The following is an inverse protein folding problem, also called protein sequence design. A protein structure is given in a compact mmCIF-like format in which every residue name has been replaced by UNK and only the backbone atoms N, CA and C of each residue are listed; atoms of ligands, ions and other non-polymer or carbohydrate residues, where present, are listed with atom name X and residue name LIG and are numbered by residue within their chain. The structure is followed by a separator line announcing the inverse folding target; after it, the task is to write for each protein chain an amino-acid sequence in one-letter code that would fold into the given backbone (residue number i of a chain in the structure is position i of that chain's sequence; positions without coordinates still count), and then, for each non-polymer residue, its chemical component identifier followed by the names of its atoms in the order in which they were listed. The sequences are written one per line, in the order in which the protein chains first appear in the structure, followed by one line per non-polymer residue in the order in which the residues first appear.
data_IF_989027442137
#
_entry.id   IF_989027442137
#
_cell.length_a   1.000
_cell.length_b   1.000
_cell.length_c   1.000
_cell.angle_alpha   90.00
_cell.angle_beta   90.00
_cell.angle_gamma   90.00
#
_symmetry.space_group_name_H-M   'P 1'
#
loop_
_entity.id
_entity.type
_entity.pdbx_description
1 polymer ?
#
# COMPACT_ATOMS: atom_id res chain seq x y z
N UNK A 1 -22.51 -4.59 27.01
CA UNK A 1 -21.66 -6.10 26.80
C UNK A 1 -20.60 -5.81 27.64
N UNK A 2 -20.13 -6.65 28.68
CA UNK A 2 -19.24 -6.72 29.31
C UNK A 2 -17.97 -6.56 28.60
N UNK A 3 -17.13 -5.49 28.64
CA UNK A 3 -15.72 -5.61 28.18
C UNK A 3 -14.81 -5.91 28.88
N UNK A 4 -14.42 -7.84 28.63
CA UNK A 4 -13.71 -8.57 29.75
C UNK A 4 -12.66 -7.98 28.92
N UNK A 5 -11.79 -7.87 30.39
CA UNK A 5 -10.22 -7.76 30.06
C UNK A 5 -9.61 -8.92 29.75
N UNK A 6 -8.76 -8.27 27.85
CA UNK A 6 -8.29 -9.71 27.25
C UNK A 6 -7.04 -10.67 27.75
N UNK A 7 -6.40 -9.59 29.13
CA UNK A 7 -5.03 -10.22 29.59
C UNK A 7 -5.58 -11.06 30.63
N UNK A 8 -7.07 -10.86 31.13
CA UNK A 8 -7.25 -11.19 32.65
C UNK A 8 -8.01 -12.97 31.83
N UNK A 9 -8.48 -13.15 30.97
CA UNK A 9 -8.90 -14.23 30.14
C UNK A 9 -8.09 -14.99 29.45
N UNK A 10 -7.03 -14.50 28.71
CA UNK A 10 -5.86 -15.06 28.60
C UNK A 10 -5.12 -16.40 29.37
N UNK A 11 -4.60 -15.17 30.80
CA UNK A 11 -4.49 -15.64 32.16
C UNK A 11 -5.14 -16.84 32.59
N UNK A 12 -6.48 -16.79 32.31
CA UNK A 12 -7.40 -17.45 33.31
C UNK A 12 -7.32 -19.03 32.41
N UNK A 13 -7.38 -18.49 31.38
CA UNK A 13 -6.84 -19.81 29.98
C UNK A 13 -5.65 -20.66 30.28
N UNK A 14 -4.64 -20.06 30.13
CA UNK A 14 -3.35 -20.50 30.87
C UNK A 14 -3.53 -20.90 31.59
N UNK A 15 -3.75 -20.75 32.75
CA UNK A 15 -3.75 -21.20 34.29
C UNK A 15 -4.32 -22.72 34.02
N UNK A 16 -5.57 -23.15 33.38
CA UNK A 16 -6.51 -23.85 33.64
C UNK A 16 -5.91 -24.63 32.25
N UNK A 17 -5.13 -24.29 31.28
CA UNK A 17 -4.68 -25.03 30.39
C UNK A 17 -3.80 -26.77 31.31
N UNK A 18 -3.96 -27.66 30.84
CA UNK A 18 -3.50 -29.03 30.89
C UNK A 18 -2.34 -29.38 29.90
N UNK A 19 -0.98 -28.49 29.84
CA UNK A 19 0.17 -29.33 28.54
C UNK A 19 -0.04 -30.84 28.15
N UNK A 20 -0.25 -31.10 26.75
CA UNK A 20 -0.09 -32.62 26.53
C UNK A 20 1.34 -32.94 26.40
N UNK A 21 2.02 -32.22 25.82
CA UNK A 21 3.54 -32.27 26.38
C UNK A 21 4.89 -31.03 26.63
N UNK A 22 6.09 -31.71 26.49
CA UNK A 22 6.85 -30.71 27.04
C UNK A 22 7.35 -29.69 26.53
N UNK A 23 7.09 -29.54 25.13
CA UNK A 23 7.03 -28.29 24.21
C UNK A 23 5.80 -27.48 24.54
N UNK A 24 4.72 -28.17 24.40
CA UNK A 24 3.56 -27.19 24.79
C UNK A 24 4.04 -26.72 26.42
N UNK A 25 4.58 -27.49 28.15
CA UNK A 25 4.58 -27.32 29.33
C UNK A 25 5.81 -25.47 29.09
N UNK A 26 6.37 -25.61 28.13
CA UNK A 26 7.90 -24.81 27.65
C UNK A 26 6.75 -23.29 27.53
N UNK A 27 6.32 -23.81 26.23
CA UNK A 27 5.58 -22.93 25.84
C UNK A 27 4.48 -22.04 26.69
N UNK A 28 3.83 -22.93 27.67
CA UNK A 28 3.06 -22.43 28.43
C UNK A 28 3.75 -21.39 29.78
N UNK A 29 4.99 -21.74 29.95
CA UNK A 29 5.51 -21.27 30.90
C UNK A 29 6.14 -19.87 30.57
N UNK A 30 6.48 -19.78 29.32
CA UNK A 30 7.06 -18.74 28.67
C UNK A 30 5.80 -17.62 28.74
N UNK A 31 4.87 -18.01 28.49
CA UNK A 31 3.39 -17.29 28.00
C UNK A 31 3.08 -16.71 29.30
N UNK A 32 2.90 -16.98 30.87
CA UNK A 32 2.87 -17.38 31.59
C UNK A 32 3.50 -15.80 32.36
N UNK A 33 4.73 -15.83 31.70
CA UNK A 33 6.23 -15.79 32.68
C UNK A 33 6.13 -13.94 31.80
N UNK A 34 5.23 -14.13 30.97
CA UNK A 34 5.40 -12.76 29.67
C UNK A 34 4.19 -12.11 30.56
N UNK A 35 2.99 -12.51 31.12
CA UNK A 35 2.32 -11.96 31.75
C UNK A 35 2.43 -11.23 33.41
N UNK A 36 3.44 -11.94 33.77
CA UNK A 36 3.60 -11.30 34.94
C UNK A 36 4.58 -10.35 34.71
N UNK A 37 5.60 -10.33 33.53
CA UNK A 37 6.28 -9.19 33.53
C UNK A 37 5.74 -8.30 33.20
N UNK A 38 4.18 -8.25 31.97
CA UNK A 38 3.64 -7.06 31.89
C UNK A 38 2.83 -6.39 33.59
N UNK A 39 2.46 -7.40 34.31
CA UNK A 39 1.45 -7.04 35.06
C UNK A 39 2.49 -6.40 36.43
N UNK A 40 4.11 -6.64 36.16
CA UNK A 40 4.96 -6.23 37.09
C UNK A 40 5.18 -4.73 36.75
N UNK A 41 5.54 -4.62 35.15
CA UNK A 41 5.44 -3.48 34.68
C UNK A 41 4.26 -2.22 34.82
N UNK A 42 3.21 -2.54 34.98
CA UNK A 42 2.31 -1.92 35.52
C UNK A 42 2.22 -1.04 36.69
N UNK A 43 2.82 -1.66 37.65
CA UNK A 43 3.02 -1.55 39.08
C UNK A 43 3.96 -0.09 39.60
N UNK A 44 3.14 0.85 40.03
CA UNK A 44 3.98 2.48 40.00
C UNK A 44 4.41 2.80 40.51
N UNK A 45 4.76 1.43 41.32
CA UNK A 45 6.08 1.69 42.89
C UNK A 45 7.32 0.93 42.72
N UNK A 46 7.78 0.15 41.46
CA UNK A 46 8.79 0.32 41.14
C UNK A 46 9.69 1.43 41.37
N UNK A 47 11.23 0.76 42.10
CA UNK A 47 12.37 1.92 42.06
C UNK A 47 12.96 1.37 40.30
N UNK A 48 13.45 2.83 40.12
CA UNK A 48 14.83 3.17 38.93
C UNK A 48 15.22 1.80 38.93
N UNK A 49 16.31 1.33 39.82
CA UNK A 49 16.48 0.11 39.68
C UNK A 49 15.75 -1.64 39.22
N UNK A 50 14.89 -1.30 39.84
CA UNK A 50 14.22 -2.13 39.46
C UNK A 50 13.04 -2.26 38.14
N UNK A 51 12.94 -1.06 37.60
CA UNK A 51 12.41 -0.99 36.09
C UNK A 51 13.15 -1.10 35.32
N UNK A 52 14.41 -1.07 35.45
CA UNK A 52 15.90 -0.91 34.72
C UNK A 52 16.04 -2.82 33.86
N UNK A 53 16.02 -3.36 35.36
CA UNK A 53 15.80 -5.13 35.75
C UNK A 53 14.40 -5.46 34.97
N UNK A 54 13.73 -5.34 35.05
CA UNK A 54 12.45 -5.32 34.51
C UNK A 54 12.29 -5.35 32.92
N UNK A 55 12.74 -3.64 31.91
CA UNK A 55 12.65 -3.94 30.57
C UNK A 55 14.00 -4.67 30.05
N UNK A 56 15.19 -5.36 30.72
CA UNK A 56 15.50 -6.06 30.54
C UNK A 56 14.98 -7.54 30.33
N UNK A 57 14.54 -7.92 31.58
CA UNK A 57 14.19 -9.03 31.41
C UNK A 57 12.77 -9.37 30.28
N UNK A 58 12.10 -8.32 30.39
CA UNK A 58 11.18 -7.75 29.19
C UNK A 58 11.48 -8.04 28.05
N UNK A 59 12.53 -7.30 27.76
CA UNK A 59 13.23 -7.68 26.46
C UNK A 59 13.94 -8.44 26.07
N UNK A 60 14.53 -9.45 27.00
CA UNK A 60 15.05 -11.18 27.04
C UNK A 60 14.10 -11.81 26.71
N UNK A 61 12.79 -12.07 27.45
CA UNK A 61 11.73 -12.86 27.45
C UNK A 61 11.17 -12.33 25.73
N UNK A 62 11.15 -11.53 25.22
CA UNK A 62 10.62 -10.76 24.11
C UNK A 62 11.15 -11.17 22.60
N UNK A 63 12.63 -10.95 22.94
CA UNK A 63 13.58 -11.59 21.82
C UNK A 63 14.02 -12.88 21.47
N UNK A 64 13.89 -13.82 23.07
CA UNK A 64 14.93 -14.97 23.06
C UNK A 64 13.60 -16.22 23.02
N UNK A 65 12.92 -16.17 24.39
CA UNK A 65 11.80 -17.12 24.45
C UNK A 65 10.89 -16.85 23.59
N UNK A 66 10.38 -15.82 23.23
CA UNK A 66 8.86 -15.78 22.38
C UNK A 66 9.04 -16.08 20.90
N UNK A 67 10.39 -15.52 20.33
CA UNK A 67 10.87 -15.88 19.20
C UNK A 67 11.11 -17.82 19.53
N UNK A 68 11.43 -18.39 19.83
CA UNK A 68 11.76 -19.51 20.50
C UNK A 68 10.04 -20.38 20.20
N UNK A 69 9.23 -19.80 20.94
CA UNK A 69 7.60 -20.50 21.12
C UNK A 69 6.88 -19.91 19.11
N UNK A 70 7.36 -19.01 18.68
CA UNK A 70 7.33 -19.20 17.03
C UNK A 70 7.61 -19.39 16.53
N UNK A 71 8.78 -20.17 16.46
CA UNK A 71 9.69 -21.28 15.18
C UNK A 71 9.55 -22.53 15.64
N UNK A 72 8.97 -22.74 16.48
CA UNK A 72 8.21 -24.29 17.20
C UNK A 72 7.31 -24.45 16.62
N UNK A 73 6.21 -23.47 16.26
CA UNK A 73 4.42 -23.63 16.28
C UNK A 73 4.67 -24.71 15.41
N UNK A 74 3.72 -25.65 15.50
CA UNK A 74 3.76 -26.38 14.04
C UNK A 74 2.55 -25.86 13.25
N UNK A 75 2.70 -26.49 11.68
CA UNK A 75 1.59 -25.90 10.45
C UNK A 75 1.84 -24.74 10.28
N UNK A 76 2.32 -23.56 10.98
CA UNK A 76 2.95 -22.60 10.16
C UNK A 76 2.66 -22.48 8.57
N UNK A 77 1.74 -21.65 7.74
CA UNK A 77 1.88 -21.61 6.50
C UNK A 77 3.12 -21.08 5.69
N UNK A 78 3.63 -22.63 5.15
CA UNK A 78 4.89 -22.47 4.43
C UNK A 78 4.55 -22.72 2.61
N UNK A 79 5.66 -22.32 2.15
CA UNK A 79 5.42 -22.33 0.34
C UNK A 79 5.63 -24.19 -0.25
N UNK A 80 5.33 -24.49 -0.64
CA UNK A 80 5.35 -25.92 -1.03
C UNK A 80 6.65 -25.93 -1.46
N UNK A 81 7.46 -26.94 -1.49
CA UNK A 81 9.08 -27.32 -1.29
C UNK A 81 9.88 -26.68 -2.39
N UNK A 82 9.18 -26.90 -4.08
CA UNK A 82 9.45 -26.18 -4.96
C UNK A 82 9.41 -24.66 -5.45
N UNK A 83 8.63 -24.25 -4.64
CA UNK A 83 8.64 -22.76 -4.46
C UNK A 83 9.14 -22.10 -3.55
N UNK A 84 9.34 -22.84 -2.57
CA UNK A 84 10.14 -22.56 -0.93
C UNK A 84 11.56 -22.16 -1.33
N UNK A 85 12.22 -22.72 -2.14
CA UNK A 85 13.51 -22.59 -2.24
C UNK A 85 13.64 -21.04 -3.55
N UNK A 86 12.83 -20.83 -4.55
CA UNK A 86 12.85 -19.72 -5.28
C UNK A 86 12.80 -18.53 -4.11
N UNK A 87 11.49 -18.99 -3.32
CA UNK A 87 11.42 -17.53 -2.36
C UNK A 87 11.93 -18.16 -1.05
N UNK A 88 12.92 -18.18 -0.60
CA UNK A 88 13.26 -18.77 0.58
C UNK A 88 13.92 -17.80 1.36
N UNK A 89 14.47 -16.03 0.82
CA UNK A 89 15.16 -15.00 1.33
C UNK A 89 13.58 -14.15 2.06
N UNK A 90 12.60 -13.82 0.84
CA UNK A 90 11.60 -13.39 1.06
C UNK A 90 10.87 -13.91 2.09
N UNK A 91 10.54 -15.47 1.70
CA UNK A 91 9.87 -16.16 2.84
C UNK A 91 10.18 -15.93 4.46
N UNK A 92 11.45 -16.11 4.52
CA UNK A 92 12.79 -16.16 5.94
C UNK A 92 12.44 -14.74 6.39
N UNK A 93 12.39 -13.46 5.49
CA UNK A 93 12.07 -12.04 6.06
C UNK A 93 10.56 -11.82 6.25
N UNK A 94 9.62 -12.84 5.33
CA UNK A 94 7.93 -12.32 6.05
C UNK A 94 8.17 -13.21 7.32
N UNK A 95 9.00 -14.35 7.33
CA UNK A 95 8.23 -15.18 8.84
C UNK A 95 9.08 -14.45 9.84
N UNK A 96 10.15 -13.70 10.20
CA UNK A 96 10.63 -12.73 10.37
C UNK A 96 9.61 -11.27 11.41
N UNK A 97 8.96 -10.86 10.03
CA UNK A 97 8.23 -10.10 10.15
C UNK A 97 6.82 -9.77 10.97
N UNK A 98 6.31 -11.92 10.45
CA UNK A 98 5.24 -12.29 11.22
C UNK A 98 5.80 -12.42 13.00
N UNK A 99 7.00 -13.07 13.11
CA UNK A 99 7.79 -12.94 14.27
C UNK A 99 7.36 -12.15 15.54
N UNK A 100 8.07 -10.79 14.58
CA UNK A 100 8.01 -9.53 15.50
C UNK A 100 6.76 -8.90 16.01
N UNK A 101 5.51 -9.21 14.90
CA UNK A 101 4.09 -8.95 15.33
C UNK A 101 3.81 -10.02 16.21
N UNK A 102 3.92 -11.18 16.31
CA UNK A 102 3.76 -12.11 17.43
C UNK A 102 3.67 -11.71 18.41
N UNK A 103 5.43 -11.02 18.54
CA UNK A 103 5.77 -11.36 19.63
C UNK A 103 5.42 -9.69 20.46
N UNK A 104 5.05 -9.14 19.42
CA UNK A 104 3.78 -7.81 19.92
C UNK A 104 2.92 -8.05 20.57
N UNK A 105 2.01 -8.47 19.90
CA UNK A 105 0.44 -8.45 20.09
C UNK A 105 -0.28 -9.91 21.05
N UNK A 106 0.98 -10.96 21.02
CA UNK A 106 0.58 -11.87 21.58
C UNK A 106 -0.36 -11.89 23.24
N UNK A 107 0.19 -11.56 23.83
CA UNK A 107 -0.68 -11.01 25.45
C UNK A 107 -1.88 -10.24 25.10
N UNK A 108 -1.97 -9.66 24.14
CA UNK A 108 -3.36 -8.77 23.92
C UNK A 108 -3.96 -9.01 23.10
N UNK A 109 -3.90 -9.66 22.05
CA UNK A 109 -4.92 -9.69 21.53
C UNK A 109 -5.15 -11.65 20.78
N UNK A 110 -4.44 -12.51 22.05
CA UNK A 110 -4.68 -13.86 21.81
C UNK A 110 -5.96 -14.54 22.51
N UNK A 111 -6.90 -14.95 22.23
CA UNK A 111 -8.33 -15.06 22.95
C UNK A 111 -8.29 -16.54 22.40
N UNK A 112 -7.72 -17.80 23.13
CA UNK A 112 -7.89 -18.68 23.10
C UNK A 112 -9.03 -19.24 23.04
N UNK A 113 -10.38 -18.74 23.79
CA UNK A 113 -11.71 -19.66 23.90
C UNK A 113 -12.26 -19.43 22.15
N UNK A 114 -11.63 -18.30 21.80
CA UNK A 114 -12.30 -18.49 20.19
C UNK A 114 -12.11 -19.37 18.98
N UNK A 115 -11.35 -20.13 19.64
CA UNK A 115 -10.82 -21.37 18.87
C UNK A 115 -11.47 -22.68 19.10
N UNK A 116 -11.56 -23.39 18.40
CA UNK A 116 -12.57 -24.92 18.52
C UNK A 116 -12.04 -25.67 19.77
N UNK A 117 -13.01 -25.75 20.42
CA UNK A 117 -12.75 -26.56 21.72
C UNK A 117 -12.29 -27.73 21.35
N UNK A 118 -11.10 -28.00 22.28
CA UNK A 118 -10.69 -29.71 22.64
C UNK A 118 -9.15 -29.46 21.66
N UNK A 119 -8.18 -28.23 20.80
CA UNK A 119 -6.96 -28.36 20.43
C UNK A 119 -6.06 -27.71 21.61
N UNK A 120 -4.79 -28.23 20.86
CA UNK A 120 -3.50 -28.00 21.67
C UNK A 120 -3.33 -26.31 21.19
N UNK A 121 -2.79 -26.07 22.96
CA UNK A 121 -2.38 -24.96 22.59
C UNK A 121 -1.39 -24.40 21.30
N UNK A 122 -0.10 -24.98 20.46
CA UNK A 122 0.74 -24.76 19.60
C UNK A 122 -0.21 -25.11 18.60
N UNK A 123 -1.32 -25.71 18.54
CA UNK A 123 -2.63 -25.37 17.34
C UNK A 123 -3.56 -24.14 17.49
N UNK A 124 -4.06 -23.43 18.42
CA UNK A 124 -4.50 -22.34 18.68
C UNK A 124 -3.80 -21.47 18.29
N UNK A 125 -2.03 -21.28 18.94
CA UNK A 125 -1.40 -20.25 18.21
C UNK A 125 -0.85 -20.37 17.18
N UNK A 126 -0.80 -21.58 16.36
CA UNK A 126 -0.89 -21.63 14.96
C UNK A 126 -2.11 -21.00 13.92
N UNK A 127 -2.84 -21.05 14.30
CA UNK A 127 -4.06 -21.17 13.66
C UNK A 127 -4.46 -19.54 14.21
N UNK A 128 -3.64 -18.91 14.93
CA UNK A 128 -3.70 -17.45 15.09
C UNK A 128 -2.70 -16.56 14.51
N UNK A 129 -1.86 -17.00 14.44
CA UNK A 129 -0.63 -17.02 13.42
C UNK A 129 -1.01 -16.48 12.29
N UNK A 130 -1.84 -18.02 11.62
CA UNK A 130 -1.89 -18.09 10.41
C UNK A 130 -2.91 -17.04 9.57
N UNK A 131 -4.05 -16.84 10.65
CA UNK A 131 -5.48 -16.32 10.52
C UNK A 131 -5.36 -14.59 10.58
N UNK A 132 -5.35 -14.75 12.24
CA UNK A 132 -4.72 -13.22 13.26
C UNK A 132 -4.15 -12.35 12.40
N UNK A 133 -2.73 -13.13 11.76
CA UNK A 133 -1.44 -12.04 11.81
C UNK A 133 -1.50 -12.32 10.24
N UNK A 134 -2.18 -13.29 9.57
CA UNK A 134 -2.26 -13.08 8.11
C UNK A 134 -1.44 -13.86 7.38
N UNK A 135 -0.38 -14.44 8.15
CA UNK A 135 0.98 -15.46 7.39
C UNK A 135 0.32 -16.15 6.38
N UNK A 136 -0.77 -16.74 6.07
CA UNK A 136 -1.48 -17.43 4.53
C UNK A 136 -1.85 -16.50 3.37
N UNK A 137 -2.35 -15.36 3.94
CA UNK A 137 -2.43 -14.48 2.72
C UNK A 137 -1.65 -13.41 2.58
N UNK A 138 -0.20 -13.30 3.62
CA UNK A 138 0.82 -12.68 2.77
C UNK A 138 2.17 -13.40 1.90
N UNK A 139 1.97 -14.84 2.76
CA UNK A 139 2.58 -16.03 1.86
C UNK A 139 2.35 -15.91 0.40
N UNK A 140 0.40 -16.19 0.26
CA UNK A 140 -0.07 -15.64 -0.92
C UNK A 140 0.45 -14.28 -2.11
N UNK A 141 0.42 -13.48 -1.22
CA UNK A 141 0.72 -12.02 -1.50
C UNK A 141 1.84 -12.44 -2.37
N UNK A 142 3.04 -12.74 -1.46
CA UNK A 142 4.06 -13.00 -2.02
C UNK A 142 4.38 -13.84 -3.14
N UNK A 143 3.76 -15.05 -2.90
CA UNK A 143 3.64 -15.65 -4.67
C UNK A 143 2.69 -15.82 -5.96
N UNK A 144 1.46 -14.83 -5.30
CA UNK A 144 0.35 -14.65 -6.56
C UNK A 144 1.04 -13.75 -7.54
N UNK A 145 1.28 -12.54 -7.31
CA UNK A 145 2.38 -11.85 -8.23
C UNK A 145 3.01 -12.36 -9.46
N UNK A 146 3.68 -13.37 -8.69
CA UNK A 146 5.08 -13.61 -9.37
C UNK A 146 4.76 -14.84 -10.42
N UNK A 147 3.51 -15.76 -9.68
CA UNK A 147 2.88 -16.76 -10.72
C UNK A 147 2.57 -16.11 -11.78
N UNK A 148 1.60 -14.94 -11.78
CA UNK A 148 0.82 -14.46 -12.92
C UNK A 148 1.70 -13.70 -13.89
N UNK A 149 2.69 -13.41 -13.00
CA UNK A 149 3.87 -12.57 -13.73
C UNK A 149 4.55 -13.62 -14.30
N UNK A 150 4.52 -15.00 -14.18
CA UNK A 150 5.58 -15.66 -15.00
C UNK A 150 4.56 -16.45 -16.15
N UNK A 151 3.33 -16.52 -15.48
CA UNK A 151 2.17 -16.97 -17.03
C UNK A 151 2.10 -15.86 -18.30
N UNK A 152 2.31 -13.97 -17.47
CA UNK A 152 2.52 -13.00 -18.54
C UNK A 152 3.27 -13.16 -19.31
N UNK A 153 4.91 -13.50 -18.67
CA UNK A 153 6.29 -13.83 -19.38
C UNK A 153 5.84 -15.08 -20.51
N UNK A 154 5.26 -15.94 -19.94
CA UNK A 154 4.98 -16.89 -20.80
C UNK A 154 4.31 -16.21 -22.12
N UNK A 155 3.17 -15.92 -21.69
CA UNK A 155 2.11 -15.32 -22.83
C UNK A 155 2.87 -14.36 -23.98
N UNK A 156 3.54 -13.25 -23.50
CA UNK A 156 4.24 -12.80 -23.97
C UNK A 156 5.56 -13.54 -25.04
N UNK A 157 5.97 -14.61 -24.59
CA UNK A 157 6.80 -15.26 -25.49
C UNK A 157 6.14 -16.07 -26.31
N UNK A 158 4.91 -16.75 -26.14
CA UNK A 158 3.92 -16.95 -27.05
C UNK A 158 3.39 -16.52 -28.11
N UNK A 159 3.33 -15.14 -27.48
CA UNK A 159 3.17 -13.79 -28.79
C UNK A 159 4.04 -13.34 -29.84
N UNK A 160 5.18 -13.73 -29.42
CA UNK A 160 6.44 -12.91 -29.64
C UNK A 160 6.57 -14.36 -30.72
N UNK A 161 6.68 -15.41 -30.24
CA UNK A 161 6.82 -16.79 -31.08
C UNK A 161 5.88 -16.45 -32.43
N UNK A 162 4.54 -16.81 -32.17
CA UNK A 162 3.26 -16.34 -32.95
C UNK A 162 3.83 -15.51 -34.41
N UNK A 163 3.86 -14.05 -33.21
CA UNK A 163 4.08 -13.04 -34.39
C UNK A 163 5.28 -13.55 -35.35
N UNK A 164 6.23 -14.41 -34.97
CA UNK A 164 7.36 -14.21 -35.87
C UNK A 164 7.24 -15.52 -36.96
N UNK A 165 6.26 -16.60 -37.04
CA UNK A 165 5.90 -17.29 -38.24
C UNK A 165 4.44 -17.64 -38.37
N UNK A 166 3.75 -17.30 -39.23
CA UNK A 166 2.90 -17.62 -40.04
C UNK A 166 2.71 -19.04 -40.13
N UNK A 167 3.40 -19.96 -39.75
CA UNK A 167 3.29 -21.58 -39.79
C UNK A 167 3.40 -21.75 -38.47
N UNK A 168 2.87 -21.11 -37.76
CA UNK A 168 3.21 -21.22 -36.04
C UNK A 168 4.40 -21.79 -35.79
N UNK A 169 4.81 -22.24 -34.24
CA UNK A 169 6.30 -22.42 -33.57
C UNK A 169 6.06 -23.87 -33.06
N UNK A 170 6.93 -24.64 -32.64
CA UNK A 170 7.33 -26.18 -32.24
C UNK A 170 7.69 -25.97 -30.67
N UNK A 171 7.12 -27.13 -30.18
CA UNK A 171 7.99 -27.11 -28.73
C UNK A 171 9.30 -26.63 -28.28
N UNK A 172 10.00 -27.54 -29.52
CA UNK A 172 11.52 -26.95 -29.31
C UNK A 172 11.84 -25.78 -29.04
N UNK A 173 11.24 -24.96 -30.47
CA UNK A 173 11.18 -23.13 -30.56
C UNK A 173 10.96 -22.38 -29.15
N UNK A 174 10.19 -22.93 -28.86
CA UNK A 174 9.37 -22.52 -27.28
C UNK A 174 10.01 -22.43 -26.40
N UNK A 175 10.73 -23.83 -26.22
CA UNK A 175 11.61 -24.32 -25.30
C UNK A 175 13.01 -23.78 -25.02
N UNK A 176 13.46 -23.40 -26.40
CA UNK A 176 14.90 -22.76 -26.20
C UNK A 176 14.94 -21.59 -25.81
N UNK A 177 13.79 -20.76 -25.81
CA UNK A 177 13.28 -19.32 -25.54
C UNK A 177 13.23 -19.35 -23.94
N UNK A 178 12.33 -20.02 -23.13
CA UNK A 178 12.45 -20.38 -22.14
C UNK A 178 13.65 -20.60 -21.29
N UNK A 179 14.61 -21.28 -21.87
CA UNK A 179 15.88 -21.93 -21.30
C UNK A 179 16.33 -20.52 -21.34
N UNK A 180 16.79 -19.63 -22.27
CA UNK A 180 17.40 -18.08 -22.01
C UNK A 180 16.77 -17.37 -20.60
N UNK A 181 15.28 -17.73 -20.45
CA UNK A 181 15.01 -16.67 -19.28
C UNK A 181 15.00 -18.24 -18.03
N UNK A 182 16.67 -17.26 -17.46
CA UNK A 182 17.15 -17.97 -16.06
C UNK A 182 15.57 -18.16 -14.67
N UNK A 183 14.47 -17.53 -15.21
CA UNK A 183 13.46 -17.63 -13.93
C UNK A 183 12.30 -18.94 -13.91
N UNK A 184 12.05 -19.19 -15.23
CA UNK A 184 11.04 -20.13 -15.64
C UNK A 184 11.61 -21.16 -16.12
N UNK A 185 11.35 -22.45 -15.20
CA UNK A 185 10.99 -24.13 -15.34
C UNK A 185 10.81 -24.30 -16.71
N UNK A 186 11.25 -25.17 -17.38
CA UNK A 186 10.78 -25.37 -19.02
C UNK A 186 9.67 -26.83 -18.66
N UNK A 187 9.66 -27.55 -17.10
CA UNK A 187 8.75 -28.63 -17.25
C UNK A 187 7.11 -27.43 -16.90
N UNK A 188 7.16 -26.56 -16.04
CA UNK A 188 6.10 -25.50 -15.56
C UNK A 188 5.44 -24.94 -17.04
N UNK A 189 6.72 -24.60 -17.83
CA UNK A 189 6.71 -23.62 -19.08
C UNK A 189 5.86 -25.01 -19.96
N UNK A 190 6.12 -25.68 -20.36
CA UNK A 190 5.68 -26.61 -20.83
C UNK A 190 3.84 -27.43 -20.27
N UNK A 191 3.99 -27.50 -19.38
CA UNK A 191 2.50 -27.48 -18.74
C UNK A 191 1.40 -26.40 -19.07
N UNK A 192 1.56 -25.26 -18.81
CA UNK A 192 1.47 -24.22 -18.74
C UNK A 192 0.97 -23.91 -20.53
N UNK A 193 1.81 -24.03 -21.19
CA UNK A 193 1.50 -24.10 -22.87
C UNK A 193 0.34 -25.25 -22.57
N UNK A 194 0.72 -26.26 -22.56
CA UNK A 194 -0.47 -27.49 -22.58
C UNK A 194 -1.91 -27.20 -22.25
N UNK A 195 -2.06 -26.31 -20.89
CA UNK A 195 -3.21 -26.01 -19.93
C UNK A 195 -3.88 -24.94 -21.22
N UNK A 196 -2.96 -24.48 -22.19
CA UNK A 196 -4.02 -23.20 -22.94
C UNK A 196 -4.22 -23.70 -24.36
N UNK A 197 -3.45 -24.77 -24.94
CA UNK A 197 -3.56 -25.10 -25.90
C UNK A 197 -5.38 -25.28 -26.50
N UNK A 198 -6.11 -25.22 -25.44
CA UNK A 198 -7.53 -26.13 -25.89
C UNK A 198 -8.28 -24.80 -25.67
N UNK A 199 -7.50 -24.01 -24.94
CA UNK A 199 -8.35 -22.29 -25.17
C UNK A 199 -7.82 -21.33 -26.51
N UNK A 200 -6.91 -21.29 -27.52
CA UNK A 200 -6.45 -20.31 -28.38
C UNK A 200 -6.14 -21.22 -29.51
N UNK A 201 -5.97 -22.14 -29.49
CA UNK A 201 -5.60 -23.55 -30.79
C UNK A 201 -6.81 -23.33 -31.59
N UNK A 202 -6.45 -22.53 -32.89
CA UNK A 202 -7.57 -22.49 -33.99
C UNK A 202 -7.36 -23.95 -34.97
N UNK A 203 -6.64 -25.12 -35.21
CA UNK A 203 -6.83 -26.12 -36.18
C UNK A 203 -6.15 -27.37 -35.55
N UNK A 204 -6.33 -28.72 -35.70
CA UNK A 204 -5.30 -29.60 -35.29
C UNK A 204 -4.19 -29.81 -36.01
N UNK A 205 -3.07 -30.11 -35.28
CA UNK A 205 -1.50 -29.98 -35.73
C UNK A 205 -1.25 -31.26 -36.77
N UNK A 206 -1.26 -30.78 -37.96
CA UNK A 206 -0.19 -31.68 -38.24
C UNK A 206 1.20 -31.21 -38.55
N UNK A 207 1.81 -31.67 -38.31
CA UNK A 207 3.46 -31.44 -37.75
C UNK A 207 4.48 -31.07 -36.51
N UNK A 208 3.49 -31.28 -35.64
CA UNK A 208 4.10 -31.06 -34.19
C UNK A 208 4.30 -29.49 -33.89
N UNK A 209 3.78 -28.33 -34.77
CA UNK A 209 3.33 -27.13 -34.93
C UNK A 209 2.00 -26.72 -33.91
N UNK A 210 2.57 -25.66 -33.40
CA UNK A 210 1.33 -24.88 -32.35
C UNK A 210 1.25 -23.43 -33.02
N UNK A 211 -0.37 -23.18 -33.06
CA UNK A 211 -0.96 -22.36 -34.13
C UNK A 211 -1.80 -21.18 -32.35
N UNK A 212 -1.39 -20.01 -32.52
CA UNK A 212 -2.19 -19.62 -31.50
C UNK A 212 -3.41 -18.40 -32.89
N UNK A 213 -4.06 -18.14 -32.29
CA UNK A 213 -5.03 -16.64 -32.71
C UNK A 213 -4.38 -15.46 -31.49
N UNK A 214 -3.59 -14.92 -32.34
CA UNK A 214 -2.85 -13.64 -31.65
C UNK A 214 -3.79 -12.68 -30.98
N UNK A 215 -4.75 -12.20 -31.51
CA UNK A 215 -5.81 -11.41 -31.25
C UNK A 215 -6.58 -11.72 -29.93
N UNK A 216 -6.63 -12.94 -29.88
CA UNK A 216 -7.83 -13.54 -28.46
C UNK A 216 -5.91 -13.59 -27.60
N UNK A 217 -5.45 -14.33 -27.91
CA UNK A 217 -4.22 -14.12 -26.68
C UNK A 217 -3.86 -12.86 -25.90
N UNK A 218 -4.03 -11.88 -26.98
CA UNK A 218 -3.62 -10.57 -26.46
C UNK A 218 -4.54 -9.99 -25.57
N UNK A 219 -5.84 -10.26 -26.03
CA UNK A 219 -7.07 -9.95 -25.32
C UNK A 219 -7.25 -10.35 -23.66
N UNK A 220 -6.42 -11.99 -23.98
CA UNK A 220 -6.80 -12.33 -22.73
C UNK A 220 -5.11 -12.32 -21.86
N UNK A 221 -4.05 -12.00 -22.66
CA UNK A 221 -3.17 -11.11 -21.71
C UNK A 221 -3.57 -9.98 -20.98
N UNK A 222 -4.38 -8.93 -21.89
CA UNK A 222 -4.91 -7.71 -21.12
C UNK A 222 -5.92 -8.32 -20.45
N UNK A 223 -6.98 -9.06 -20.15
CA UNK A 223 -7.25 -9.67 -19.16
C UNK A 223 -6.95 -9.91 -17.89
N UNK A 224 -5.76 -10.59 -18.56
CA UNK A 224 -5.27 -11.58 -17.05
C UNK A 224 -3.86 -10.08 -16.65
N UNK A 225 -3.34 -9.38 -17.18
CA UNK A 225 -3.12 -7.86 -17.06
C UNK A 225 -3.79 -7.33 -15.95
N UNK A 226 -5.52 -6.68 -16.17
CA UNK A 226 -6.67 -6.60 -15.27
C UNK A 226 -6.56 -7.15 -14.28
N UNK A 227 -6.88 -8.44 -14.31
CA UNK A 227 -7.34 -9.19 -12.96
C UNK A 227 -6.17 -9.05 -11.94
N UNK A 228 -5.23 -8.67 -12.28
CA UNK A 228 -3.74 -8.79 -11.61
C UNK A 228 -3.63 -7.07 -10.64
N UNK A 229 -4.55 -6.21 -11.44
CA UNK A 229 -4.85 -5.12 -11.40
C UNK A 229 -6.02 -4.26 -10.16
N UNK A 230 -7.25 -5.47 -9.89
CA UNK A 230 -8.22 -4.83 -9.19
C UNK A 230 -7.71 -5.21 -7.56
N UNK A 231 -7.78 -4.05 -6.95
CA UNK A 231 -8.15 -4.04 -5.84
C UNK A 231 -9.70 -3.15 -5.92
N UNK A 232 -10.21 -3.82 -4.67
CA UNK A 232 -11.55 -3.58 -3.93
C UNK A 232 -10.74 -2.22 -2.98
N UNK A 233 -11.21 -1.37 -3.51
CA UNK A 233 -10.97 0.25 -2.33
C UNK A 233 -11.48 -0.22 -0.63
N UNK A 234 -11.35 -0.20 0.33
CA UNK A 234 -12.26 -0.01 1.32
C UNK A 234 -13.44 0.39 1.14
N UNK A 235 -14.84 -0.23 1.35
CA UNK A 235 -16.25 0.44 1.14
C UNK A 235 -16.23 1.62 1.53
N UNK A 236 -15.65 2.18 2.88
CA UNK A 236 -15.69 3.48 3.41
C UNK A 236 -14.92 4.44 2.67
N UNK A 237 -14.08 3.85 1.62
CA UNK A 237 -13.70 5.38 0.97
C UNK A 237 -14.45 5.10 -0.68
N UNK A 238 -14.79 4.36 -1.39
CA UNK A 238 -15.47 4.04 -2.28
C UNK A 238 -16.31 4.59 -1.95
N UNK A 239 -17.22 4.91 -0.72
CA UNK A 239 -18.88 5.30 -1.31
C UNK A 239 -19.06 6.55 -0.58
N UNK A 240 -17.38 7.21 -1.12
CA UNK A 240 -17.38 8.32 -0.49
C UNK A 240 -17.09 9.26 -2.03
N UNK A 241 -16.72 8.86 -2.73
CA UNK A 241 -16.61 9.35 -4.43
C UNK A 241 -17.69 8.99 -4.86
N UNK A 242 -18.53 9.99 -4.94
CA UNK A 242 -19.48 9.49 -5.95
C UNK A 242 -19.72 8.76 -7.14
N UNK A 243 -19.92 7.94 -7.51
CA UNK A 243 -20.05 6.77 -8.30
C UNK A 243 -20.35 7.52 -10.15
N UNK A 244 -19.69 7.47 -10.78
CA UNK A 244 -20.37 8.36 -12.26
C UNK A 244 -21.71 8.05 -12.27
N UNK A 245 -22.84 8.85 -12.48
CA UNK A 245 -23.97 8.32 -12.92
C UNK A 245 -24.45 7.78 -13.90
N UNK A 246 -24.74 6.39 -14.13
CA UNK A 246 -24.40 5.57 -15.31
C UNK A 246 -25.13 6.21 -16.57
N UNK A 247 -25.79 7.32 -16.41
CA UNK A 247 -26.40 7.63 -17.73
C UNK A 247 -25.36 8.48 -18.83
N UNK A 248 -25.55 7.51 -19.71
CA UNK A 248 -24.29 8.21 -20.88
C UNK A 248 -24.86 9.50 -21.42
N UNK A 249 -24.63 10.33 -20.58
CA UNK A 249 -24.46 11.74 -21.01
C UNK A 249 -22.66 12.33 -21.93
N UNK A 250 -23.10 12.39 -23.09
CA UNK A 250 -22.34 13.08 -24.02
C UNK A 250 -21.42 14.17 -24.04
N UNK A 251 -21.53 14.36 -22.41
CA UNK A 251 -20.47 15.86 -22.00
C UNK A 251 -18.85 15.83 -22.37
N UNK A 252 -18.73 16.52 -22.87
CA UNK A 252 -17.51 16.69 -24.10
C UNK A 252 -16.59 17.55 -22.44
N UNK A 253 -16.99 17.49 -21.03
CA UNK A 253 -16.32 17.82 -20.13
C UNK A 253 -14.86 17.04 -19.47
N UNK A 254 -14.05 17.64 -19.26
CA UNK A 254 -13.10 16.67 -19.32
C UNK A 254 -12.79 16.30 -17.95
N UNK A 255 -12.34 14.68 -17.69
CA UNK A 255 -12.44 13.90 -16.75
C UNK A 255 -10.96 14.24 -16.12
N UNK A 256 -10.95 13.96 -14.49
CA UNK A 256 -10.12 14.63 -13.57
C UNK A 256 -8.57 14.32 -14.31
N UNK A 257 -8.54 13.02 -14.94
CA UNK A 257 -7.06 12.67 -15.56
C UNK A 257 -6.84 13.13 -16.64
N UNK A 258 -7.53 13.92 -17.03
CA UNK A 258 -7.40 14.87 -18.37
C UNK A 258 -7.09 15.95 -17.63
N UNK A 259 -7.47 16.65 -16.57
CA UNK A 259 -7.19 18.00 -16.14
C UNK A 259 -5.58 17.52 -15.60
N UNK A 260 -5.49 16.40 -14.56
CA UNK A 260 -3.88 16.16 -14.21
C UNK A 260 -2.83 15.92 -15.16
N UNK A 261 -3.23 15.28 -16.48
CA UNK A 261 -2.36 15.47 -17.34
C UNK A 261 -2.23 16.91 -17.84
N UNK A 262 -3.44 17.28 -18.34
CA UNK A 262 -3.24 18.86 -19.18
C UNK A 262 -2.32 19.99 -18.11
N UNK A 263 -2.54 19.81 -16.63
CA UNK A 263 -1.54 20.48 -15.95
C UNK A 263 -0.25 19.86 -15.68
N UNK A 264 0.08 18.71 -15.90
CA UNK A 264 1.68 18.50 -16.05
C UNK A 264 2.18 19.03 -17.44
N UNK A 265 1.35 18.64 -18.33
CA UNK A 265 1.94 19.24 -19.69
C UNK A 265 2.26 20.55 -19.56
N UNK A 266 1.27 21.67 -19.15
CA UNK A 266 1.00 23.18 -19.26
C UNK A 266 2.81 23.49 -18.38
N UNK A 267 2.81 22.48 -16.93
CA UNK A 267 3.69 23.31 -16.04
C UNK A 267 4.86 22.46 -15.52
N UNK A 268 5.23 21.64 -16.76
CA UNK A 268 6.43 20.41 -17.13
C UNK A 268 7.64 21.98 -17.04
N UNK A 269 8.05 22.51 -17.19
CA UNK A 269 8.80 23.65 -17.43
C UNK A 269 8.80 23.88 -15.52
N UNK A 270 8.09 24.32 -14.98
CA UNK A 270 7.89 24.77 -13.59
C UNK A 270 8.27 23.55 -12.83
N UNK A 271 7.90 22.32 -13.41
CA UNK A 271 8.29 21.22 -12.33
C UNK A 271 9.25 20.39 -12.66
N UNK A 272 10.13 20.90 -13.92
CA UNK A 272 11.65 20.55 -14.15
C UNK A 272 12.14 21.30 -13.09
N UNK A 273 12.08 22.51 -13.04
CA UNK A 273 13.22 23.70 -11.98
C UNK A 273 13.02 22.85 -10.78
N UNK A 274 11.84 22.81 -10.20
CA UNK A 274 11.73 22.73 -9.03
C UNK A 274 12.57 21.25 -8.97
N UNK A 275 13.09 19.95 -9.52
CA UNK A 275 13.59 19.09 -9.76
C UNK A 275 14.78 19.37 -9.58
N UNK A 276 15.38 19.51 -8.60
CA UNK A 276 17.29 19.57 -8.40
C UNK A 276 17.73 19.76 -9.49
N UNK A 277 18.24 21.42 -8.92
CA UNK A 277 19.80 21.71 -9.62
C UNK A 277 20.88 20.86 -10.14
N UNK A 278 20.70 19.48 -9.17
CA UNK A 278 22.08 18.43 -9.01
C UNK A 278 21.48 17.03 -9.96
N UNK A 279 20.55 16.99 -10.21
CA UNK A 279 20.17 15.67 -11.22
C UNK A 279 19.39 15.86 -12.56
N UNK A 280 20.53 16.11 -14.43
CA UNK A 280 19.84 16.44 -15.07
C UNK A 280 18.45 15.35 -15.57
N UNK A 281 18.34 13.89 -15.14
CA UNK A 281 17.95 12.89 -15.25
C UNK A 281 16.71 13.13 -14.29
N UNK A 282 16.71 13.65 -13.01
CA UNK A 282 14.89 14.10 -13.16
C UNK A 282 13.99 13.72 -13.98
N UNK A 283 12.66 12.86 -13.96
CA UNK A 283 12.07 13.19 -14.88
C UNK A 283 11.00 13.29 -13.88
N UNK A 284 10.77 14.44 -13.21
CA UNK A 284 9.49 14.19 -12.27
C UNK A 284 8.07 14.13 -12.91
N UNK A 285 8.23 15.43 -13.99
CA UNK A 285 6.69 14.78 -14.85
C UNK A 285 6.72 13.64 -15.25
N UNK A 286 7.20 13.16 -15.35
CA UNK A 286 7.45 11.19 -16.41
C UNK A 286 6.99 10.53 -14.67
N UNK A 287 7.30 10.65 -13.86
CA UNK A 287 7.22 10.62 -12.38
C UNK A 287 5.80 10.81 -11.67
N UNK A 288 5.24 11.72 -12.24
CA UNK A 288 3.74 12.58 -11.53
C UNK A 288 2.88 11.38 -12.67
N UNK A 289 3.12 11.55 -14.29
CA UNK A 289 2.72 11.00 -15.20
C UNK A 289 2.16 9.86 -14.79
N UNK A 290 3.34 9.10 -14.29
CA UNK A 290 3.18 7.75 -13.81
C UNK A 290 2.46 6.90 -12.51
N UNK A 291 2.75 8.01 -11.31
CA UNK A 291 2.03 7.65 -10.32
C UNK A 291 0.37 8.10 -10.49
N UNK A 292 0.48 9.89 -11.24
CA UNK A 292 -1.14 9.57 -11.70
C UNK A 292 -1.26 8.74 -12.55
N UNK A 293 -0.85 8.19 -13.45
CA UNK A 293 -1.39 7.43 -14.36
C UNK A 293 -1.89 5.49 -13.06
N UNK A 294 -1.00 5.61 -12.04
CA UNK A 294 -1.74 4.20 -11.39
C UNK A 294 -2.58 4.49 -10.17
N UNK A 295 -2.53 5.75 -9.59
CA UNK A 295 -3.74 6.20 -9.12
C UNK A 295 -4.95 6.30 -9.78
N UNK A 296 -5.02 6.75 -10.70
CA UNK A 296 -6.37 7.13 -11.52
C UNK A 296 -6.63 6.15 -12.39
N UNK A 297 -5.64 5.46 -13.21
CA UNK A 297 -6.72 4.51 -14.54
C UNK A 297 -6.03 2.89 -13.18
N UNK A 298 -5.55 2.85 -11.70
CA UNK A 298 -5.74 1.92 -11.40
C UNK A 298 -4.56 0.77 -11.62
N UNK A 299 -3.54 1.58 -12.67
CA UNK A 299 -2.81 0.26 -13.67
C UNK A 299 -1.66 0.68 -12.69
N UNK A 300 -1.35 -0.53 -12.20
CA UNK A 300 -0.15 -0.93 -10.78
C UNK A 300 1.34 -1.18 -11.84
N UNK A 301 1.81 0.46 -12.12
CA UNK A 301 3.50 0.02 -12.72
C UNK A 301 3.78 0.17 -11.80
N UNK A 302 5.20 -1.11 -12.21
CA UNK A 302 6.27 -1.84 -11.72
C UNK A 302 7.35 -0.87 -11.23
N UNK A 303 7.37 -0.68 -10.08
CA UNK A 303 8.14 0.50 -9.06
C UNK A 303 9.63 0.31 -9.60
N UNK A 304 9.94 -1.22 -9.53
CA UNK A 304 11.13 -1.61 -10.10
C UNK A 304 11.17 -1.14 -11.61
N UNK A 305 10.76 -0.83 -12.88
CA UNK A 305 10.97 -0.61 -14.50
C UNK A 305 10.99 0.61 -13.93
N UNK A 306 9.96 1.39 -13.34
CA UNK A 306 10.41 3.31 -13.21
C UNK A 306 11.72 3.05 -12.66
N UNK A 307 12.10 2.58 -11.60
CA UNK A 307 13.74 3.10 -10.99
C UNK A 307 14.93 2.52 -12.13
N UNK A 308 14.57 1.71 -12.22
CA UNK A 308 15.45 0.88 -13.67
C UNK A 308 15.99 2.01 -14.82
N UNK A 309 14.71 2.62 -15.23
CA UNK A 309 14.40 3.62 -16.01
C UNK A 309 15.36 5.03 -15.56
N UNK A 310 14.84 5.09 -14.54
CA UNK A 310 15.53 6.22 -14.08
C UNK A 310 17.05 6.40 -13.28
N UNK A 311 17.37 4.74 -13.18
CA UNK A 311 18.67 4.67 -12.24
C UNK A 311 18.58 4.95 -11.07
N UNK A 312 17.79 5.08 -10.53
CA UNK A 312 17.63 5.24 -9.07
C UNK A 312 17.39 4.27 -8.05
N UNK A 313 17.42 3.88 -6.89
CA UNK A 313 17.08 3.33 -5.97
C UNK A 313 15.59 3.35 -5.46
N UNK A 314 14.79 2.33 -5.15
CA UNK A 314 13.12 2.88 -4.79
C UNK A 314 13.39 3.39 -3.72
N UNK A 315 13.93 3.26 -2.65
CA UNK A 315 13.54 4.16 -1.36
C UNK A 315 13.86 5.60 -1.89
N UNK A 316 14.78 5.92 -2.89
CA UNK A 316 15.41 7.38 -3.35
C UNK A 316 14.20 7.50 -4.17
N UNK A 317 13.80 6.83 -4.98
CA UNK A 317 12.33 7.44 -6.02
C UNK A 317 11.62 7.76 -4.94
N UNK A 318 11.12 7.15 -4.23
CA UNK A 318 9.99 6.97 -2.94
C UNK A 318 9.85 8.22 -1.95
N UNK A 319 10.66 8.46 -1.58
CA UNK A 319 10.97 9.33 -0.65
C UNK A 319 11.13 11.18 -1.85
N UNK A 320 12.00 10.25 -2.46
CA UNK A 320 12.00 12.17 -3.91
C UNK A 320 10.49 11.97 -4.64
N UNK A 321 9.56 11.54 -4.84
CA UNK A 321 8.73 11.90 -5.41
C UNK A 321 7.33 11.98 -4.04
N UNK A 322 7.45 11.40 -3.24
CA UNK A 322 6.53 11.94 -2.04
C UNK A 322 7.22 13.38 -1.10
N UNK A 323 7.92 13.65 -1.15
CA UNK A 323 8.85 14.52 -0.49
C UNK A 323 8.63 15.88 -1.25
N UNK A 324 9.23 15.89 -2.18
CA UNK A 324 9.37 16.92 -3.57
C UNK A 324 8.41 17.43 -4.41
N UNK A 325 8.04 15.94 -5.67
CA UNK A 325 7.42 16.28 -6.61
C UNK A 325 5.97 16.52 -6.66
N UNK A 326 5.11 15.57 -5.33
CA UNK A 326 3.62 15.63 -5.29
C UNK A 326 3.51 16.96 -4.59
N UNK A 327 4.24 16.81 -3.45
CA UNK A 327 4.00 18.53 -3.38
C UNK A 327 4.16 19.90 -3.85
N UNK A 328 4.79 19.76 -5.07
CA UNK A 328 5.31 20.78 -5.67
C UNK A 328 4.08 20.94 -6.55
N UNK A 329 3.64 19.85 -7.08
CA UNK A 329 2.45 19.86 -8.26
C UNK A 329 1.07 19.85 -7.48
N UNK A 330 0.83 19.57 -6.35
CA UNK A 330 -0.40 20.07 -5.41
C UNK A 330 -0.45 21.70 -5.51
N UNK A 331 0.74 22.05 -5.12
CA UNK A 331 0.86 23.92 -4.82
C UNK A 331 0.90 24.21 -5.87
N UNK A 332 1.11 24.02 -6.95
CA UNK A 332 0.96 24.45 -8.63
C UNK A 332 -0.88 24.11 -9.28
N UNK A 333 -1.31 22.86 -8.26
CA UNK A 333 -2.46 22.72 -9.39
C UNK A 333 -3.35 23.88 -8.38
N UNK A 334 -3.21 23.70 -7.08
CA UNK A 334 -4.29 24.60 -6.32
C UNK A 334 -3.79 26.63 -6.83
N UNK A 335 -2.20 26.55 -6.98
CA UNK A 335 -2.11 28.15 -7.49
C UNK A 335 -2.44 28.97 -8.86
N UNK A 336 -2.45 27.66 -9.68
CA UNK A 336 -2.81 27.80 -11.13
C UNK A 336 -4.47 27.54 -11.69
N UNK A 337 -5.46 27.04 -10.85
CA UNK A 337 -6.39 27.06 -10.81
C UNK A 337 -7.20 28.16 -10.86
N UNK A 338 -8.32 28.19 -11.73
CA UNK A 338 -9.56 29.67 -11.97
C UNK A 338 -9.77 29.84 -10.36
N UNK A 339 -10.27 28.64 -9.89
CA UNK A 339 -11.24 28.89 -8.85
C UNK A 339 -10.33 29.35 -7.16
N UNK A 340 -8.84 29.52 -7.65
CA UNK A 340 -8.18 29.99 -6.90
C UNK A 340 -7.57 31.33 -7.22
N UNK A 341 -8.24 32.02 -8.19
CA UNK A 341 -8.20 33.03 -8.49
C UNK A 341 -8.84 34.09 -8.35
N UNK A 342 -8.63 35.35 -7.37
CA UNK A 342 -9.24 36.26 -6.69
C UNK A 342 -10.20 36.99 -7.93
N UNK A 343 -11.44 36.83 -7.97
CA UNK A 343 -12.70 37.72 -8.94
C UNK A 343 -12.21 39.13 -8.68
N UNK A 344 -11.90 39.54 -9.46
CA UNK A 344 -11.53 41.32 -9.02
C UNK A 344 -13.09 42.32 -8.75
N UNK A 345 -14.20 41.60 -8.85
CA UNK A 345 -15.77 42.12 -8.11
C UNK A 345 -15.92 41.73 -6.82
N UNK A 346 -15.24 40.81 -6.44
CA UNK A 346 -15.86 40.02 -5.14
C UNK A 346 -14.69 40.33 -4.34
N UNK A 347 -13.81 40.24 -4.93
CA UNK A 347 -12.36 39.58 -3.89
C UNK A 347 -12.19 38.41 -3.26
N UNK A 348 -12.94 37.13 -3.44
CA UNK A 348 -13.26 36.59 -2.96
C UNK A 348 -12.91 35.41 -3.82
N UNK A 349 -11.95 34.42 -3.95
CA UNK A 349 -11.76 32.89 -4.84
C UNK A 349 -12.91 32.13 -4.14
N UNK A 350 -13.70 30.88 -5.25
CA UNK A 350 -14.58 30.18 -4.58
C UNK A 350 -13.76 29.25 -3.57
N UNK A 351 -12.18 29.07 -3.86
CA UNK A 351 -11.65 28.30 -3.09
C UNK A 351 -11.78 28.82 -1.18
N UNK A 352 -10.84 30.02 -1.56
CA UNK A 352 -10.73 30.93 -0.11
C UNK A 352 -12.11 30.96 0.52
N UNK A 353 -13.41 31.11 0.10
CA UNK A 353 -14.78 30.84 0.71
C UNK A 353 -14.88 29.50 0.82
N UNK A 354 -14.67 28.24 0.51
CA UNK A 354 -15.06 26.91 0.58
C UNK A 354 -13.90 27.03 1.71
N UNK A 355 -12.38 27.26 1.75
CA UNK A 355 -11.34 27.03 3.37
C UNK A 355 -12.13 27.72 4.42
N UNK A 356 -12.64 29.12 4.16
CA UNK A 356 -13.30 29.71 5.36
C UNK A 356 -14.19 28.92 6.02
N UNK A 357 -15.55 28.55 5.26
CA UNK A 357 -16.54 27.78 5.94
C UNK A 357 -16.60 26.44 5.81
N UNK A 358 -15.48 25.52 5.30
CA UNK A 358 -16.03 24.41 5.54
C UNK A 358 -16.71 23.68 5.29
N UNK A 359 -18.05 23.70 4.32
CA UNK A 359 -19.53 23.43 4.69
C UNK A 359 -19.28 22.07 5.33
N UNK A 360 -18.31 20.83 4.35
CA UNK A 360 -18.21 19.51 4.44
C UNK A 360 -17.90 18.90 5.60
N UNK A 361 -16.54 19.88 6.57
CA UNK A 361 -16.22 19.71 7.75
C UNK A 361 -14.43 18.73 7.37
N UNK A 362 -14.34 19.09 6.20
CA UNK A 362 -13.43 17.91 5.89
C UNK A 362 -11.84 18.92 5.99
N UNK A 363 -11.89 19.87 5.90
CA UNK A 363 -9.97 20.64 6.20
C UNK A 363 -10.33 20.79 7.76
N UNK A 364 -11.28 20.94 8.47
CA UNK A 364 -11.14 20.67 9.97
C UNK A 364 -11.10 19.35 10.51
N UNK A 365 -11.69 18.47 10.13
CA UNK A 365 -11.72 16.66 10.22
C UNK A 365 -10.10 16.21 10.30
N UNK A 366 -9.36 16.91 8.95
CA UNK A 366 -8.09 16.76 8.42
C UNK A 366 -7.23 17.39 9.59
N UNK A 367 -6.77 16.78 10.54
CA UNK A 367 -6.00 16.95 11.84
C UNK A 367 -4.93 16.54 11.85
N UNK A 368 -3.82 16.42 12.54
CA UNK A 368 -2.62 15.78 13.10
C UNK A 368 -2.68 15.13 14.03
N UNK A 369 -2.32 13.95 14.15
CA UNK A 369 -2.14 12.46 14.92
C UNK A 369 -0.92 12.37 14.89
N UNK A 370 -0.82 12.15 16.12
CA UNK A 370 1.39 11.45 16.29
C UNK A 370 1.43 10.30 16.44
N UNK A 371 2.25 9.64 16.75
CA UNK A 371 2.71 8.42 16.60
C UNK A 371 1.77 7.64 17.95
N UNK A 372 1.56 7.83 19.12
CA UNK A 372 1.51 7.83 20.20
C UNK A 372 -0.44 7.49 20.03
N UNK A 373 -0.83 8.46 18.74
CA UNK A 373 -2.52 8.74 18.94
C UNK A 373 -2.57 10.63 19.26
N UNK A 374 -1.80 10.69 19.93
CA UNK A 374 -2.10 12.10 20.16
C UNK A 374 -2.80 13.32 19.25
N UNK A 375 -4.34 13.51 19.66
CA UNK A 375 -4.87 14.25 18.53
C UNK A 375 -4.36 15.56 18.79
N UNK A 376 -3.82 16.66 17.65
CA UNK A 376 -3.77 18.07 17.46
C UNK A 376 -5.00 18.74 16.50
N UNK A 377 -6.36 18.71 17.10
CA UNK A 377 -7.56 19.26 16.43
C UNK A 377 -7.60 21.07 15.97
N UNK A 378 -6.52 21.74 16.58
CA UNK A 378 -6.13 23.21 15.99
C UNK A 378 -5.08 23.33 14.90
N UNK A 379 -4.12 21.87 14.63
CA UNK A 379 -3.23 21.66 13.71
C UNK A 379 -4.22 21.14 12.50
N UNK A 380 -5.53 21.38 11.91
CA UNK A 380 -5.80 20.94 10.67
C UNK A 380 -5.91 21.78 9.93
N UNK A 381 -6.16 21.08 8.26
CA UNK A 381 -5.63 21.31 7.07
C UNK A 381 -6.48 22.91 6.88
N UNK A 382 -7.64 22.91 7.78
CA UNK A 382 -8.57 24.72 7.37
C UNK A 382 -7.52 25.47 7.98
N UNK A 383 -7.27 25.59 9.23
CA UNK A 383 -6.28 26.86 9.85
C UNK A 383 -4.58 26.64 9.05
N UNK A 384 -3.95 25.68 8.88
CA UNK A 384 -3.13 25.17 8.16
C UNK A 384 -3.25 26.43 6.68
N UNK A 385 -4.18 26.06 6.11
CA UNK A 385 -4.61 26.48 4.46
C UNK A 385 -4.71 28.09 5.02
N UNK A 386 -5.38 28.48 6.21
CA UNK A 386 -5.68 30.09 6.39
C UNK A 386 -4.46 31.00 6.13
N UNK A 387 -3.24 29.92 7.27
CA UNK A 387 -1.94 30.68 7.64
C UNK A 387 -1.12 30.91 6.54
N UNK A 388 -0.77 29.93 5.29
CA UNK A 388 -0.24 29.29 4.40
C UNK A 388 -0.42 30.06 3.27
N UNK A 389 -1.28 29.93 2.66
CA UNK A 389 -1.89 30.44 1.47
C UNK A 389 -1.84 31.84 1.42
N UNK A 390 -1.19 32.55 0.34
CA UNK A 390 -1.02 33.41 -0.33
C UNK A 390 -2.50 34.48 -0.61
N UNK A 391 -3.14 33.94 -0.56
CA UNK A 391 -4.56 34.35 -1.23
C UNK A 391 -5.73 34.74 0.45
N UNK A 392 -5.03 34.11 1.33
CA UNK A 392 -5.19 34.59 2.93
C UNK A 392 -4.59 35.30 3.66
N UNK A 393 -3.12 35.27 3.60
CA UNK A 393 -2.13 36.00 4.27
C UNK A 393 -1.20 36.37 3.05
N UNK A 394 -1.10 37.63 2.89
CA UNK A 394 0.24 38.57 1.81
C UNK A 394 1.66 38.01 2.38
N UNK A 395 1.98 37.34 3.73
CA UNK A 395 2.66 37.43 4.12
C UNK A 395 2.70 35.59 4.52
N UNK A 396 2.86 35.07 3.57
CA UNK A 396 2.47 33.52 5.11
C UNK A 396 3.25 33.49 6.14
N UNK A 397 2.88 32.89 7.22
CA UNK A 397 3.45 32.24 8.22
C UNK A 397 4.18 31.28 8.34
N UNK A 398 6.01 31.91 9.12
CA UNK A 398 7.00 31.25 8.53
C UNK A 398 6.56 29.74 9.44
N UNK A 399 7.27 28.58 9.01
CA UNK A 399 7.29 27.10 9.46
C UNK A 399 7.56 27.35 11.06
N UNK A 400 8.79 27.85 11.19
CA UNK A 400 9.12 27.86 12.76
C UNK A 400 8.10 28.71 13.81
N UNK A 401 7.77 29.57 13.53
CA UNK A 401 6.24 30.35 14.30
C UNK A 401 5.15 28.88 14.12
N UNK A 402 4.57 28.73 13.43
CA UNK A 402 3.69 27.60 13.27
C UNK A 402 3.89 26.41 14.06
N UNK A 403 5.11 25.82 13.75
CA UNK A 403 6.22 24.61 14.40
C UNK A 403 5.75 24.70 16.08
N UNK A 404 6.00 26.22 16.32
CA UNK A 404 6.12 26.84 17.89
C UNK A 404 4.91 26.73 18.40
N UNK A 405 3.80 27.38 17.80
CA UNK A 405 2.26 27.69 18.04
C UNK A 405 1.12 26.17 18.15
N UNK A 406 2.01 25.19 17.62
CA UNK A 406 1.12 23.92 17.59
C UNK A 406 1.71 23.08 18.29
N UNK A 407 3.12 23.34 19.15
CA UNK A 407 3.91 22.67 19.86
C UNK A 407 4.76 21.00 19.18
N UNK A 408 4.14 21.19 17.66
CA UNK A 408 5.42 20.39 16.59
C UNK A 408 6.61 20.16 16.54
N UNK A 409 7.41 19.57 15.71
CA UNK A 409 8.83 19.39 15.38
C UNK A 409 8.09 19.94 14.28
N UNK A 410 9.21 20.73 13.80
CA UNK A 410 9.27 22.03 12.10
C UNK A 410 8.69 21.01 11.06
N UNK A 411 9.65 19.41 10.77
CA UNK A 411 9.80 18.67 10.01
C UNK A 411 8.78 18.18 9.68
N UNK A 412 7.91 17.72 10.92
CA UNK A 412 6.57 16.75 11.44
C UNK A 412 5.51 17.84 10.44
N UNK A 413 5.19 19.04 11.17
CA UNK A 413 4.60 20.08 10.45
C UNK A 413 4.64 20.43 8.83
N UNK A 414 5.58 20.29 8.54
CA UNK A 414 6.21 20.52 7.12
C UNK A 414 5.75 19.13 6.32
N UNK A 415 5.58 17.74 6.81
CA UNK A 415 5.13 16.29 6.41
C UNK A 415 4.33 16.39 6.06
N UNK A 416 2.78 17.00 7.36
CA UNK A 416 1.41 16.73 7.66
C UNK A 416 1.02 17.79 6.40
N UNK A 417 1.56 19.32 6.42
CA UNK A 417 1.12 19.87 5.37
C UNK A 417 1.17 19.62 4.00
N UNK A 418 2.21 19.05 3.65
CA UNK A 418 2.69 18.85 1.97
C UNK A 418 2.12 17.48 1.53
N UNK A 419 1.74 16.17 2.49
CA UNK A 419 1.34 15.17 2.06
C UNK A 419 -0.16 14.78 2.43
N UNK A 420 -0.75 15.63 3.29
CA UNK A 420 -2.16 15.66 3.66
C UNK A 420 -2.80 16.79 3.30
N UNK A 421 -2.22 18.16 4.08
CA UNK A 421 -3.03 18.92 3.59
C UNK A 421 -3.10 19.90 2.08
N UNK A 422 -1.86 19.73 1.49
CA UNK A 422 -2.01 20.30 -0.09
C UNK A 422 -2.84 19.11 -0.90
N UNK A 423 -2.48 17.92 -0.54
CA UNK A 423 -3.59 17.21 -1.01
C UNK A 423 -4.58 17.43 -1.14
N UNK A 424 -5.41 17.25 -0.06
CA UNK A 424 -7.13 17.35 0.29
C UNK A 424 -7.29 18.93 -0.51
N UNK A 425 -6.52 19.71 -0.13
CA UNK A 425 -6.69 21.15 -0.94
C UNK A 425 -6.87 21.11 -2.24
N UNK A 426 -6.29 20.67 -2.99
CA UNK A 426 -5.62 20.09 -4.26
C UNK A 426 -7.42 19.44 -5.06
N UNK A 427 -7.15 18.26 -4.05
CA UNK A 427 -8.61 17.53 -4.47
C UNK A 427 -9.83 18.56 -4.45
N UNK A 428 -10.19 19.28 -3.60
CA UNK A 428 -11.38 20.31 -3.46
C UNK A 428 -10.68 20.99 -4.43
N UNK A 429 -10.20 21.66 -4.77
CA UNK A 429 -9.80 23.00 -5.67
C UNK A 429 -10.27 22.27 -7.60
N UNK A 430 -10.16 20.69 -7.87
CA UNK A 430 -10.51 20.25 -8.46
C UNK A 430 -12.13 20.30 -8.62
N UNK A 431 -12.64 19.69 -7.71
CA UNK A 431 -14.07 19.48 -7.67
C UNK A 431 -14.89 20.86 -7.33
N UNK A 432 -14.47 21.84 -7.11
CA UNK A 432 -14.96 23.35 -7.67
C UNK A 432 -14.68 23.79 -8.90
N UNK A 433 -13.64 23.46 -9.57
CA UNK A 433 -13.61 23.62 -10.64
C UNK A 433 -14.73 22.97 -12.16
N UNK A 434 -15.24 21.77 -11.44
CA UNK A 434 -15.92 21.23 -12.00
C UNK A 434 -17.06 22.07 -11.96
N UNK A 435 -17.94 22.06 -10.73
CA UNK A 435 -18.92 22.59 -10.37
C UNK A 435 -18.77 24.18 -10.94
N UNK A 436 -17.91 24.46 -11.24
CA UNK A 436 -18.07 25.75 -11.86
C UNK A 436 -18.09 25.59 -13.93
N UNK A 437 -17.52 24.52 -14.42
CA UNK A 437 -17.75 24.24 -15.66
C UNK A 437 -19.22 24.07 -16.07
N UNK A 438 -19.79 22.70 -14.89
CA UNK A 438 -20.89 21.99 -15.04
C UNK A 438 -22.11 23.81 -14.92
N UNK A 439 -21.75 24.29 -14.63
CA UNK A 439 -22.73 25.86 -14.43
C UNK A 439 -22.99 26.92 -15.53
N UNK A 440 -21.56 26.31 -16.16
CA UNK A 440 -21.57 27.43 -17.22
C UNK A 440 -22.01 27.01 -18.72
N UNK A 441 -22.52 25.31 -18.01
CA UNK A 441 -22.53 24.63 -19.38
C UNK A 441 -24.32 25.05 -19.43
N UNK A 442 -25.10 25.33 -18.06
CA UNK A 442 -26.82 25.17 -18.51
C UNK A 442 -26.78 26.28 -18.48
N UNK A 443 -25.96 27.58 -18.43
CA UNK A 443 -26.29 28.92 -19.07
C UNK A 443 -26.04 29.37 -20.61
#
# INVERSE_FOLDING_TARGET
MSTTNPVASLRQFLLTYQPQDVVERKMLDILLRGLDLQQQSANLGLTPRQRRRLKFEWKKWRSHLLLDVFYRLPSLSRPQREIAAQYREDYDSLLNDVAMEFVARILTEFQPEQVTQGQSLTAKLSIWVNCKLRLKWRLLDLITPQKKTNQIKVLEIILELAGRSLDGFTKSEFLEIIQQKNNISSTWATEFLMELLPQFWSAPSEDDRYFFDCQRLEDYLDQMQQQLYTVSLDPAIATKIPAPSSSESTSDSPTLATKISNLLLEHRKTLQKICVKNNPNCHCTLLLEKYFQQQLYQVKINEESITRLLGVKRPTYQSHLERKCLPAFWELAIYTSPVSQINPQTQESPLKQYIETDPESRLGKCYYIDRNGGEYPDCNSQNLAKKLLIFFTPKPEKWKNLALYYQLNRDTLIRFWKMKCLFLISLITFELESEISDRLEVE
#
